data_IF_340497172634
#
_entry.id   IF_340497172634
#
_cell.length_a   1.000
_cell.length_b   1.000
_cell.length_c   1.000
_cell.angle_alpha   90.00
_cell.angle_beta   90.00
_cell.angle_gamma   90.00
#
_symmetry.space_group_name_H-M   'P 1'
#
loop_
_entity.id
_entity.type
_entity.pdbx_description
1 polymer ?
#
# COMPACT_ATOMS: atom_id res chain seq x y z
N UNK A 1 53.60 17.34 -27.14
CA UNK A 1 54.59 16.73 -25.91
C UNK A 1 52.94 16.09 -25.79
N UNK A 2 53.53 14.87 -25.43
CA UNK A 2 52.46 13.54 -25.11
C UNK A 2 52.63 13.55 -23.50
N UNK A 3 51.20 13.33 -22.96
CA UNK A 3 51.02 12.43 -21.46
C UNK A 3 50.58 11.42 -21.33
N UNK A 4 51.40 10.19 -21.41
CA UNK A 4 50.85 8.63 -20.77
C UNK A 4 49.64 8.67 -19.60
N UNK A 5 48.68 8.32 -20.37
CA UNK A 5 47.78 7.36 -19.19
C UNK A 5 48.13 6.13 -19.12
N UNK A 6 48.75 6.02 -17.90
CA UNK A 6 49.03 4.58 -17.26
C UNK A 6 47.80 3.88 -16.52
N UNK A 7 47.29 2.69 -17.67
CA UNK A 7 46.27 2.12 -17.42
C UNK A 7 46.75 0.76 -16.28
N UNK A 8 46.22 0.91 -14.86
CA UNK A 8 46.07 -0.04 -13.71
C UNK A 8 44.97 -1.32 -14.45
N UNK A 9 45.53 -2.55 -14.74
CA UNK A 9 44.83 -3.79 -14.51
C UNK A 9 45.72 -4.52 -13.74
N UNK A 10 44.18 -4.34 -12.71
CA UNK A 10 44.26 -5.25 -10.81
C UNK A 10 43.96 -6.63 -12.22
N UNK A 11 44.60 -7.32 -12.09
CA UNK A 11 44.62 -9.15 -12.45
C UNK A 11 43.83 -9.75 -10.87
N UNK A 12 42.86 -10.14 -10.62
CA UNK A 12 42.36 -11.15 -9.52
C UNK A 12 42.55 -12.98 -9.77
N UNK A 13 43.51 -13.18 -9.07
CA UNK A 13 44.40 -14.05 -9.06
C UNK A 13 42.95 -15.32 -8.17
N UNK A 14 42.39 -16.40 -8.95
CA UNK A 14 41.46 -16.83 -8.31
C UNK A 14 42.37 -18.56 -8.04
N UNK A 15 42.41 -18.47 -6.64
CA UNK A 15 42.99 -19.56 -5.97
C UNK A 15 41.76 -20.74 -5.35
N UNK A 16 41.60 -21.63 -6.13
CA UNK A 16 41.16 -22.68 -5.46
C UNK A 16 41.84 -23.14 -4.38
N UNK A 17 40.78 -24.25 -2.93
CA UNK A 17 41.49 -24.95 -2.33
C UNK A 17 40.06 -25.31 -2.06
N UNK A 18 39.45 -26.95 -2.48
CA UNK A 18 39.15 -28.34 -2.09
C UNK A 18 39.65 -28.56 -0.65
N UNK A 19 39.12 -28.13 0.57
CA UNK A 19 39.53 -29.75 1.54
C UNK A 19 37.94 -30.13 2.48
N UNK A 20 37.55 -31.29 1.96
CA UNK A 20 36.89 -31.52 2.58
C UNK A 20 36.73 -32.58 4.15
N UNK A 21 36.49 -32.17 4.53
CA UNK A 21 36.20 -32.63 6.11
C UNK A 21 34.91 -33.37 6.53
N UNK A 22 33.94 -34.50 6.60
CA UNK A 22 33.05 -34.94 6.97
C UNK A 22 33.68 -35.03 8.33
N UNK A 23 32.83 -34.42 9.30
CA UNK A 23 32.64 -34.67 10.49
C UNK A 23 31.49 -35.43 10.95
N UNK A 24 31.34 -36.37 11.12
CA UNK A 24 29.79 -37.69 11.27
C UNK A 24 30.13 -37.37 12.87
N UNK A 25 29.41 -36.45 13.30
CA UNK A 25 28.33 -36.10 14.72
C UNK A 25 27.82 -36.78 14.89
N UNK A 26 27.91 -38.47 15.59
CA UNK A 26 26.94 -39.23 16.00
C UNK A 26 26.53 -38.74 17.02
N UNK A 27 25.13 -37.75 17.15
CA UNK A 27 23.98 -37.84 18.44
C UNK A 27 23.85 -39.21 19.31
N UNK A 28 24.21 -39.74 19.98
CA UNK A 28 23.44 -40.19 20.75
C UNK A 28 22.59 -39.52 21.51
N UNK A 29 20.88 -39.54 21.24
CA UNK A 29 20.02 -39.19 21.70
C UNK A 29 19.39 -40.43 22.58
N UNK A 30 19.44 -40.07 23.87
CA UNK A 30 19.23 -41.38 24.68
C UNK A 30 17.71 -40.49 25.42
N UNK A 31 16.95 -40.71 25.80
CA UNK A 31 15.59 -40.42 25.76
C UNK A 31 15.49 -39.34 27.30
N UNK A 32 15.79 -38.28 26.48
CA UNK A 32 15.49 -36.93 28.08
C UNK A 32 14.55 -37.10 28.52
N UNK A 33 13.98 -37.26 29.45
CA UNK A 33 12.51 -38.12 30.34
C UNK A 33 12.50 -36.50 31.05
N UNK A 34 13.09 -35.36 30.83
CA UNK A 34 12.85 -34.07 31.24
C UNK A 34 12.63 -32.88 30.35
N UNK A 35 12.15 -33.32 28.49
CA UNK A 35 12.26 -32.08 28.19
C UNK A 35 10.92 -30.97 28.73
N UNK A 36 11.00 -30.37 28.53
CA UNK A 36 9.84 -29.16 28.67
C UNK A 36 8.62 -29.13 28.36
N UNK A 37 7.70 -29.90 28.46
CA UNK A 37 6.44 -29.66 27.55
C UNK A 37 6.12 -27.84 26.87
N UNK A 38 6.22 -28.08 25.40
CA UNK A 38 5.99 -26.83 24.32
C UNK A 38 4.76 -26.87 24.43
N UNK A 39 3.91 -26.51 25.62
CA UNK A 39 2.58 -25.77 25.30
C UNK A 39 2.54 -25.06 24.35
N UNK A 40 2.21 -25.35 22.91
CA UNK A 40 2.03 -24.88 22.25
C UNK A 40 0.54 -24.71 22.28
N UNK A 41 0.65 -23.04 22.75
CA UNK A 41 -1.01 -22.04 22.82
C UNK A 41 -1.22 -22.06 21.14
N UNK A 42 -2.64 -23.03 20.83
CA UNK A 42 -2.53 -22.57 19.53
C UNK A 42 -3.74 -21.55 19.47
N UNK A 43 -3.22 -20.46 19.28
CA UNK A 43 -4.16 -19.00 19.55
C UNK A 43 -5.08 -19.74 18.40
N UNK A 44 -6.04 -19.23 18.72
CA UNK A 44 -7.19 -20.03 17.67
C UNK A 44 -7.24 -19.15 16.75
N UNK A 45 -7.21 -19.79 15.39
CA UNK A 45 -6.87 -18.79 14.46
C UNK A 45 -8.70 -18.09 14.39
N UNK A 46 -8.36 -16.64 14.74
CA UNK A 46 -9.09 -15.78 14.49
C UNK A 46 -9.70 -16.18 12.93
N UNK A 47 -10.73 -17.08 12.61
CA UNK A 47 -11.42 -17.00 11.28
C UNK A 47 -11.91 -15.63 10.53
N UNK A 48 -11.44 -15.06 9.77
CA UNK A 48 -11.74 -13.96 9.10
C UNK A 48 -13.15 -13.53 9.44
N UNK A 49 -13.84 -13.09 9.98
CA UNK A 49 -15.35 -12.72 9.81
C UNK A 49 -15.93 -12.85 8.78
N UNK A 50 -16.35 -13.31 8.17
CA UNK A 50 -17.20 -13.67 6.63
C UNK A 50 -17.89 -12.31 6.41
N UNK A 51 -17.04 -11.56 6.02
CA UNK A 51 -18.06 -10.38 5.90
C UNK A 51 -18.51 -10.56 4.60
N UNK A 52 -20.35 -10.09 4.76
CA UNK A 52 -21.31 -9.71 3.67
C UNK A 52 -20.95 -8.96 2.73
N UNK A 53 -21.01 -9.33 1.36
CA UNK A 53 -21.23 -8.48 0.81
C UNK A 53 -22.57 -7.53 0.46
N UNK A 54 -21.96 -5.84 0.60
CA UNK A 54 -23.43 -5.53 0.55
C UNK A 54 -23.18 -3.88 -0.13
N UNK A 55 -24.32 -3.27 -0.52
CA UNK A 55 -23.99 -2.02 -1.82
C UNK A 55 -23.16 -1.23 -1.33
N UNK A 56 -22.75 -0.53 -1.96
CA UNK A 56 -21.68 0.81 -1.73
C UNK A 56 -22.50 2.03 -1.14
N UNK A 57 -22.35 2.08 0.23
CA UNK A 57 -23.25 2.81 1.10
C UNK A 57 -23.22 4.33 0.14
N UNK A 58 -24.19 5.26 0.06
CA UNK A 58 -24.42 6.65 -0.73
C UNK A 58 -22.67 7.55 0.45
N UNK A 59 -22.71 7.25 1.79
CA UNK A 59 -21.80 8.29 2.18
C UNK A 59 -20.76 7.51 2.06
N UNK A 60 -20.45 6.81 1.97
CA UNK A 60 -19.05 5.96 1.44
C UNK A 60 -18.57 6.75 0.07
N UNK A 61 -19.77 6.35 -0.92
CA UNK A 61 -19.44 7.21 -2.34
C UNK A 61 -19.24 8.75 -2.17
N UNK A 62 -19.93 9.44 -1.39
CA UNK A 62 -19.67 10.95 -0.81
C UNK A 62 -18.23 11.36 -0.66
N UNK A 63 -17.66 10.52 0.19
CA UNK A 63 -16.33 10.54 0.81
C UNK A 63 -15.10 10.21 0.03
N UNK A 64 -15.71 9.09 -0.78
CA UNK A 64 -14.87 8.96 -2.33
C UNK A 64 -14.32 10.01 -3.19
N UNK A 65 -15.82 10.42 -3.78
CA UNK A 65 -16.18 11.92 -4.45
C UNK A 65 -15.33 13.32 -3.80
N UNK A 66 -15.28 13.45 -2.61
CA UNK A 66 -14.81 14.91 -1.89
C UNK A 66 -13.34 14.36 -1.49
N UNK A 67 -12.86 13.24 -1.38
CA UNK A 67 -11.59 13.13 -1.61
C UNK A 67 -10.92 12.83 -2.72
N UNK A 68 -11.25 12.99 -3.38
CA UNK A 68 -10.68 13.21 -4.61
C UNK A 68 -10.34 14.12 -5.58
N UNK A 69 -11.59 15.35 -5.00
CA UNK A 69 -11.53 16.55 -5.06
C UNK A 69 -10.70 17.53 -4.16
N UNK A 70 -10.66 16.82 -3.36
CA UNK A 70 -9.33 17.57 -2.21
C UNK A 70 -8.41 17.83 -1.93
N UNK A 71 -8.23 16.27 -1.65
CA UNK A 71 -6.60 15.28 -1.37
C UNK A 71 -5.93 15.13 -3.08
N UNK A 72 -7.07 14.72 -4.34
CA UNK A 72 -5.80 13.93 -5.58
C UNK A 72 -5.76 15.67 -6.54
N UNK A 73 -6.74 16.39 -6.00
CA UNK A 73 -6.69 17.35 -7.18
C UNK A 73 -6.24 18.81 -6.07
N UNK A 74 -6.28 18.90 -5.06
CA UNK A 74 -5.02 19.82 -3.85
C UNK A 74 -6.06 20.88 -4.15
N UNK A 75 -7.28 20.47 -3.82
CA UNK A 75 -8.31 21.80 -3.78
C UNK A 75 -8.37 22.03 -2.26
N UNK A 76 -8.35 21.65 -1.64
CA UNK A 76 -8.76 21.34 0.01
C UNK A 76 -8.18 20.68 1.06
N UNK A 77 -6.64 20.38 1.09
CA UNK A 77 -6.06 19.59 1.65
C UNK A 77 -6.66 19.72 3.67
N UNK A 78 -7.38 20.90 3.60
CA UNK A 78 -8.09 21.16 5.50
C UNK A 78 -9.02 19.91 5.14
N UNK A 79 -10.04 19.86 4.50
CA UNK A 79 -10.79 19.06 3.98
C UNK A 79 -10.39 17.72 3.92
N UNK A 80 -9.89 17.77 3.20
CA UNK A 80 -8.91 16.14 2.75
C UNK A 80 -8.42 15.27 4.26
N UNK A 81 -8.07 16.14 5.00
CA UNK A 81 -7.61 15.36 5.85
C UNK A 81 -8.56 14.30 7.36
N UNK A 82 -9.83 15.78 7.02
CA UNK A 82 -10.98 15.09 7.85
C UNK A 82 -11.62 13.84 7.13
N UNK A 83 -11.44 13.70 5.64
CA UNK A 83 -12.03 12.19 5.05
C UNK A 83 -10.83 11.03 4.90
N UNK A 84 -9.30 11.27 5.74
CA UNK A 84 -8.36 9.80 5.58
C UNK A 84 -8.30 9.34 6.99
N UNK A 85 -7.83 8.07 6.46
CA UNK A 85 -8.26 7.11 7.70
C UNK A 85 -6.74 6.91 8.27
N UNK A 86 -6.22 6.35 9.39
CA UNK A 86 -4.84 6.26 9.86
C UNK A 86 -3.75 6.10 9.14
N UNK A 87 -4.26 4.65 8.41
CA UNK A 87 -2.94 4.33 7.28
C UNK A 87 -2.79 5.37 6.22
N UNK A 88 -3.96 5.73 5.39
CA UNK A 88 -3.25 7.15 4.55
C UNK A 88 -2.57 8.23 4.82
N UNK A 89 -2.99 8.43 6.39
CA UNK A 89 -2.12 9.65 6.80
C UNK A 89 -0.64 9.08 7.06
N UNK A 90 -0.26 8.06 7.27
CA UNK A 90 0.89 7.56 7.47
C UNK A 90 1.93 8.11 8.13
N UNK A 91 1.03 8.34 9.47
CA UNK A 91 1.55 8.64 10.65
C UNK A 91 1.75 10.38 10.90
N UNK A 92 1.20 11.05 9.77
CA UNK A 92 1.75 12.31 9.86
C UNK A 92 0.87 13.46 10.49
N UNK A 93 1.12 14.03 11.38
CA UNK A 93 0.19 15.20 11.53
C UNK A 93 -0.71 15.96 10.59
N UNK A 94 -1.66 16.73 11.02
CA UNK A 94 -2.34 17.62 10.38
C UNK A 94 -1.43 18.77 9.73
N UNK A 95 -0.30 19.42 10.74
CA UNK A 95 -0.01 20.47 9.84
C UNK A 95 0.82 20.07 8.60
N UNK A 96 1.79 18.65 9.00
CA UNK A 96 2.50 18.22 8.12
C UNK A 96 1.38 17.67 6.90
N UNK A 97 0.70 17.16 6.99
CA UNK A 97 0.09 16.74 5.58
C UNK A 97 -0.67 18.28 4.90
N UNK A 98 -1.04 19.27 5.13
CA UNK A 98 -1.24 20.61 4.79
C UNK A 98 -0.44 21.19 4.71
N UNK A 99 1.32 20.70 4.53
CA UNK A 99 2.24 21.05 3.41
C UNK A 99 2.26 20.82 2.06
N UNK A 100 1.14 19.61 1.50
CA UNK A 100 1.20 18.81 0.36
C UNK A 100 2.16 17.69 0.41
N UNK A 101 3.07 17.77 1.37
CA UNK A 101 3.90 16.55 1.34
C UNK A 101 3.22 15.35 1.98
N UNK A 102 2.44 14.75 1.45
CA UNK A 102 2.09 13.58 2.08
C UNK A 102 1.47 12.23 0.92
N UNK A 103 0.79 11.34 1.50
CA UNK A 103 1.24 9.90 0.27
C UNK A 103 0.11 10.00 -1.01
N UNK A 104 -0.65 10.60 -0.86
CA UNK A 104 -1.65 10.98 -1.72
C UNK A 104 -0.85 11.82 -2.86
N UNK A 105 -0.65 10.90 -4.28
CA UNK A 105 -0.01 11.15 -5.31
C UNK A 105 -1.23 11.93 -6.01
N UNK A 106 -0.88 14.08 -6.44
CA UNK A 106 -1.54 14.84 -6.90
C UNK A 106 -1.63 14.18 -8.26
N UNK A 107 -3.43 14.60 -8.80
CA UNK A 107 -3.34 14.32 -10.29
C UNK A 107 -4.37 15.30 -10.83
N UNK A 108 -3.79 16.45 -11.81
CA UNK A 108 -4.60 17.14 -12.76
C UNK A 108 -6.05 16.98 -12.91
N UNK A 109 -7.20 16.62 -12.27
CA UNK A 109 -8.37 16.59 -13.06
C UNK A 109 -8.66 17.58 -13.39
N UNK A 110 -9.77 17.53 -14.53
CA UNK A 110 -10.59 18.59 -14.93
C UNK A 110 -12.29 19.05 -14.58
N UNK A 111 -12.57 17.48 -14.24
CA UNK A 111 -13.71 16.96 -14.04
C UNK A 111 -14.39 15.71 -13.04
N UNK A 112 -14.58 15.87 -11.78
CA UNK A 112 -14.62 14.67 -10.86
C UNK A 112 -16.19 14.10 -10.93
N UNK A 113 -17.56 15.00 -11.28
CA UNK A 113 -18.93 14.55 -11.17
C UNK A 113 -18.80 13.39 -12.28
N UNK A 114 -17.78 13.00 -13.46
CA UNK A 114 -17.99 12.36 -14.79
C UNK A 114 -16.78 10.92 -14.32
N UNK A 115 -16.09 11.17 -12.99
CA UNK A 115 -14.72 10.13 -13.06
C UNK A 115 -15.77 8.77 -13.22
N UNK A 116 -15.44 7.70 -14.34
CA UNK A 116 -15.96 6.49 -14.10
C UNK A 116 -15.69 5.69 -13.00
N UNK A 117 -15.97 5.44 -11.50
CA UNK A 117 -16.26 4.36 -10.92
C UNK A 117 -16.70 2.84 -10.82
N UNK A 118 -15.67 1.93 -10.70
CA UNK A 118 -16.61 1.07 -9.94
C UNK A 118 -16.00 0.00 -8.92
N UNK A 119 -16.70 -0.08 -8.30
CA UNK A 119 -17.31 -0.99 -7.29
C UNK A 119 -16.65 -2.46 -7.58
N UNK A 120 -15.15 -2.56 -6.78
CA UNK A 120 -15.08 -4.18 -6.77
C UNK A 120 -15.29 -4.82 -5.53
N UNK A 121 -15.28 -4.32 -4.83
CA UNK A 121 -15.82 -5.06 -3.47
C UNK A 121 -16.20 -4.27 -2.70
N UNK A 122 -17.68 -4.44 -1.56
CA UNK A 122 -18.32 -3.43 -0.94
C UNK A 122 -18.68 -4.30 0.08
N UNK A 123 -19.06 -4.30 1.47
CA UNK A 123 -19.00 -4.49 3.02
C UNK A 123 -19.76 -3.90 3.81
N UNK A 124 -19.89 -3.74 4.84
CA UNK A 124 -20.31 -3.51 5.96
C UNK A 124 -19.85 -2.13 6.00
N UNK A 125 -18.55 -2.74 6.31
CA UNK A 125 -17.48 -1.67 7.16
C UNK A 125 -16.31 -1.23 6.46
N UNK A 126 -16.40 -2.23 4.99
CA UNK A 126 -15.23 -1.67 4.02
C UNK A 126 -15.55 -1.75 3.02
N UNK A 127 -14.67 -1.32 1.77
CA UNK A 127 -15.17 -1.19 0.33
C UNK A 127 -13.74 -0.81 -0.78
N UNK A 128 -13.66 -1.40 -1.44
CA UNK A 128 -12.57 -1.06 -2.69
C UNK A 128 -13.47 -0.46 -4.14
N UNK A 129 -13.08 0.82 -4.66
CA UNK A 129 -13.42 1.06 -5.71
C UNK A 129 -12.44 1.35 -7.00
N UNK A 130 -12.69 1.07 -8.02
CA UNK A 130 -11.68 1.50 -8.88
C UNK A 130 -12.22 2.83 -9.39
N UNK A 131 -11.22 3.95 -9.58
CA UNK A 131 -11.54 5.18 -9.77
C UNK A 131 -10.87 5.53 -11.32
N UNK A 132 -11.22 5.54 -12.49
CA UNK A 132 -10.51 6.07 -13.41
C UNK A 132 -10.72 7.72 -13.75
N UNK A 133 -9.42 8.20 -13.67
CA UNK A 133 -8.87 9.82 -13.77
C UNK A 133 -8.79 10.59 -15.04
N UNK A 134 -9.45 11.44 -15.44
CA UNK A 134 -9.54 11.65 -16.65
C UNK A 134 -8.01 12.79 -16.23
N UNK A 135 -6.83 13.31 -17.28
CA UNK A 135 -6.57 14.57 -16.73
C UNK A 135 -6.93 15.44 -17.61
N UNK A 136 -6.45 16.92 -16.74
CA UNK A 136 -7.13 18.18 -17.48
C UNK A 136 -6.32 18.35 -18.78
N UNK A 137 -7.44 18.62 -19.91
CA UNK A 137 -6.18 18.99 -21.25
C UNK A 137 -5.46 19.87 -21.51
N UNK A 138 -4.25 19.60 -21.61
CA UNK A 138 -2.77 19.92 -21.72
C UNK A 138 -1.77 19.59 -20.42
N UNK A 139 -2.63 19.04 -19.50
CA UNK A 139 -1.56 18.22 -18.50
C UNK A 139 -0.23 17.57 -18.60
N UNK A 140 -0.41 16.79 -19.91
CA UNK A 140 0.78 16.16 -20.09
C UNK A 140 0.95 14.67 -19.41
N UNK A 141 -0.09 14.15 -19.03
CA UNK A 141 -0.19 13.28 -18.07
C UNK A 141 -1.12 12.47 -18.68
N UNK A 142 -1.35 11.01 -18.63
CA UNK A 142 -2.33 9.97 -18.97
C UNK A 142 -3.03 9.83 -18.21
N UNK A 143 -4.36 8.99 -18.65
CA UNK A 143 -5.22 8.49 -18.08
C UNK A 143 -5.05 7.57 -17.32
N UNK A 144 -5.44 7.74 -15.64
CA UNK A 144 -4.77 6.49 -14.72
C UNK A 144 -5.75 6.04 -14.33
N UNK A 145 -5.86 4.72 -13.81
CA UNK A 145 -6.81 3.83 -13.23
C UNK A 145 -5.94 4.23 -11.41
N UNK A 146 -7.36 4.39 -10.57
CA UNK A 146 -6.41 3.98 -9.06
C UNK A 146 -7.44 3.19 -8.37
N UNK A 147 -6.81 2.39 -7.37
CA UNK A 147 -8.01 1.82 -6.20
C UNK A 147 -7.68 2.53 -5.26
N UNK A 148 -9.20 3.01 -4.47
CA UNK A 148 -9.21 3.45 -3.12
C UNK A 148 -9.97 2.52 -2.49
N UNK A 149 -9.32 2.59 -1.34
CA UNK A 149 -10.07 1.49 -0.39
C UNK A 149 -10.83 2.84 1.07
N UNK A 150 -12.11 2.33 1.18
CA UNK A 150 -12.92 3.07 2.57
C UNK A 150 -13.21 1.95 3.21
N UNK A 151 -12.77 3.03 4.70
CA UNK A 151 -12.84 1.92 5.47
C UNK A 151 -14.01 2.81 6.61
N UNK A 152 -14.43 2.19 7.57
CA UNK A 152 -15.53 3.03 8.39
C UNK A 152 -15.08 2.72 9.68
N UNK A 153 -14.51 3.69 10.29
CA UNK A 153 -14.05 4.04 12.29
C UNK A 153 -14.89 4.82 12.70
N UNK A 154 -14.14 4.74 14.15
CA UNK A 154 -15.03 5.69 15.47
C UNK A 154 -16.10 4.37 15.84
N UNK A 155 -16.66 4.06 16.58
CA UNK A 155 -17.71 3.70 17.47
C UNK A 155 -19.24 4.01 17.47
N UNK A 156 -19.81 3.32 17.54
CA UNK A 156 -21.51 4.02 17.68
C UNK A 156 -22.29 5.24 17.12
N UNK A 157 -22.50 5.96 17.07
CA UNK A 157 -23.15 7.48 16.73
C UNK A 157 -21.58 8.31 16.28
N UNK A 158 -20.10 8.03 16.59
CA UNK A 158 -19.65 8.70 16.06
C UNK A 158 -18.61 7.79 14.78
N UNK A 159 -19.22 6.95 14.13
CA UNK A 159 -18.95 5.54 13.08
C UNK A 159 -18.95 6.73 11.89
N UNK A 160 -18.04 7.08 10.86
CA UNK A 160 -18.01 7.03 9.54
C UNK A 160 -16.85 6.63 8.74
N UNK A 161 -17.08 7.17 7.56
CA UNK A 161 -16.62 6.00 6.13
C UNK A 161 -14.91 7.28 5.98
N UNK A 162 -14.00 6.64 6.06
CA UNK A 162 -12.50 7.43 5.44
C UNK A 162 -12.33 6.31 4.36
N UNK A 163 -11.29 7.08 3.38
CA UNK A 163 -10.56 6.92 2.54
C UNK A 163 -8.78 6.53 3.69
N UNK A 164 -8.32 4.94 3.38
CA UNK A 164 -7.66 4.35 4.01
C UNK A 164 -6.29 3.88 2.96
N UNK A 165 -6.88 4.08 1.89
CA UNK A 165 -6.31 3.51 1.07
C UNK A 165 -6.48 4.07 -0.31
N UNK A 166 -5.14 4.46 -0.79
CA UNK A 166 -5.25 5.33 -2.34
C UNK A 166 -3.88 4.83 -3.28
N UNK A 167 -3.81 3.98 -4.23
CA UNK A 167 -2.68 3.53 -5.02
C UNK A 167 -3.31 3.60 -6.17
N UNK A 168 -2.26 3.68 -7.11
CA UNK A 168 -2.31 3.56 -9.01
C UNK A 168 -2.79 2.28 -9.05
N UNK A 169 -3.29 1.78 -9.95
CA UNK A 169 -3.48 0.53 -10.44
C UNK A 169 -2.21 0.27 -11.34
N UNK A 170 -1.69 -0.61 -10.88
CA UNK A 170 -0.23 -0.99 -11.67
C UNK A 170 -0.48 -1.37 -13.28
N UNK A 171 -0.25 -0.82 -14.06
CA UNK A 171 -0.74 -1.39 -15.73
C UNK A 171 0.45 -2.53 -15.67
N UNK A 172 -0.02 -3.88 -16.03
CA UNK A 172 0.88 -5.00 -16.49
C UNK A 172 1.93 -4.40 -17.24
N UNK A 173 3.65 -4.57 -17.38
CA UNK A 173 4.21 -4.50 -17.73
C UNK A 173 4.24 -5.63 -18.63
N UNK A 174 3.74 -5.88 -20.14
CA UNK A 174 3.98 -7.20 -20.84
C UNK A 174 5.30 -6.56 -21.65
N UNK A 175 6.78 -7.20 -21.53
CA UNK A 175 7.56 -7.39 -21.82
C UNK A 175 7.56 -7.42 -23.38
N UNK A 176 7.99 -6.80 -24.02
CA UNK A 176 7.84 -6.68 -25.39
C UNK A 176 9.30 -7.61 -25.97
#
# INVERSE_FOLDING_TARGET
MAAARTRRRVAWLLAGGAVGAAVALLFVFGPNKNAPEVHTSTLPAQQPERQVKAPLPREARRVAVRFVQTAVARENLEEAWTLVGPNLRGGLTRKEWLTGNNPVVPYPIDRLDVAPYKVDESYETSALIEVALLPRKGAGVRAQVFFLGLVKVGSGSRTRWVVDNWVPRASAVVPR
#
